data_IF_409135835396
#
_entry.id   IF_409135835396
#
_cell.length_a   1.000
_cell.length_b   1.000
_cell.length_c   1.000
_cell.angle_alpha   90.00
_cell.angle_beta   90.00
_cell.angle_gamma   90.00
#
_symmetry.space_group_name_H-M   'P 1'
#
loop_
_entity.id
_entity.type
_entity.pdbx_description
1 polymer ?
#
# COMPACT_ATOMS: atom_id res chain seq x y z
N UNK A 1 -37.69 11.18 -9.66
CA UNK A 1 -36.76 11.47 -9.78
C UNK A 1 -35.14 11.02 -9.00
N UNK A 2 -34.72 10.93 -10.52
CA UNK A 2 -33.54 10.16 -10.72
C UNK A 2 -32.25 11.18 -10.73
N UNK A 3 -31.75 11.05 -9.71
CA UNK A 3 -30.31 11.74 -9.15
C UNK A 3 -29.16 10.95 -9.28
N UNK A 4 -29.08 10.38 -10.79
CA UNK A 4 -27.83 9.59 -10.84
C UNK A 4 -26.73 10.34 -10.89
N UNK A 5 -24.99 10.10 -10.14
CA UNK A 5 -24.13 10.99 -10.10
C UNK A 5 -23.56 10.36 -11.01
N UNK A 6 -23.60 12.54 -11.63
CA UNK A 6 -22.36 12.06 -13.01
C UNK A 6 -21.35 12.50 -12.31
N UNK A 7 -20.30 11.46 -12.37
CA UNK A 7 -18.89 11.38 -12.77
C UNK A 7 -18.06 10.18 -12.46
N UNK A 8 -18.63 9.52 -13.26
CA UNK A 8 -18.04 8.13 -13.64
C UNK A 8 -16.60 8.22 -14.76
N UNK A 9 -15.36 8.18 -14.40
CA UNK A 9 -14.38 8.80 -15.35
C UNK A 9 -14.17 7.37 -15.92
N UNK A 10 -14.34 6.83 -16.91
CA UNK A 10 -14.20 5.71 -17.69
C UNK A 10 -12.58 5.52 -18.32
N UNK A 11 -11.80 5.28 -17.25
CA UNK A 11 -10.93 4.41 -17.74
C UNK A 11 -10.85 3.12 -18.05
N UNK A 12 -9.95 2.51 -18.70
CA UNK A 12 -9.61 1.65 -20.16
C UNK A 12 -10.15 0.05 -19.52
N UNK A 13 -10.62 -0.35 -18.04
CA UNK A 13 -11.52 -1.50 -17.80
C UNK A 13 -12.87 -1.62 -17.45
N UNK A 14 -13.51 -0.23 -17.73
CA UNK A 14 -15.07 -0.17 -17.33
C UNK A 14 -15.36 -0.50 -16.11
N UNK A 15 -14.66 -0.49 -14.89
CA UNK A 15 -14.44 -0.65 -13.43
C UNK A 15 -14.63 0.94 -13.18
N UNK A 16 -16.19 0.94 -12.17
CA UNK A 16 -16.92 2.00 -11.67
C UNK A 16 -15.82 2.50 -10.57
N UNK A 17 -15.15 3.99 -10.76
CA UNK A 17 -14.34 4.71 -9.61
C UNK A 17 -14.98 5.60 -8.98
N UNK A 18 -14.29 6.29 -7.85
CA UNK A 18 -14.89 7.47 -7.19
C UNK A 18 -14.11 8.72 -8.08
N UNK A 19 -14.37 9.69 -7.83
CA UNK A 19 -13.69 11.21 -8.53
C UNK A 19 -12.33 10.81 -7.97
N UNK A 20 -11.04 11.39 -8.60
CA UNK A 20 -10.20 11.06 -8.18
C UNK A 20 -9.69 12.05 -7.30
N UNK A 21 -8.89 11.46 -6.07
CA UNK A 21 -8.29 12.08 -5.31
C UNK A 21 -6.82 12.40 -5.30
N UNK A 22 -6.02 13.72 -5.04
CA UNK A 22 -4.79 13.79 -4.49
C UNK A 22 -4.17 14.16 -3.40
N UNK A 23 -3.16 13.22 -3.17
CA UNK A 23 -2.59 13.18 -1.77
C UNK A 23 -0.91 13.42 -2.01
N UNK A 24 -0.73 14.47 -1.21
CA UNK A 24 1.04 14.59 -1.57
C UNK A 24 1.37 14.31 -0.33
N UNK A 25 2.63 13.86 -0.75
CA UNK A 25 3.85 13.29 0.20
C UNK A 25 5.15 13.71 0.05
N UNK A 26 6.09 13.83 1.30
CA UNK A 26 7.27 14.43 1.04
C UNK A 26 8.48 13.48 1.09
N UNK A 27 9.29 13.57 0.22
CA UNK A 27 10.29 13.09 0.22
C UNK A 27 11.50 13.49 0.95
N UNK A 28 12.24 12.74 1.76
CA UNK A 28 13.02 13.19 2.34
C UNK A 28 14.55 13.17 1.45
N UNK A 29 15.18 14.32 1.48
CA UNK A 29 16.19 14.48 0.84
C UNK A 29 17.34 13.30 0.51
N UNK A 30 17.18 12.60 1.96
CA UNK A 30 18.50 11.28 2.09
C UNK A 30 17.71 9.97 1.59
N UNK A 31 16.54 10.34 1.28
CA UNK A 31 16.20 8.93 0.81
C UNK A 31 16.53 9.08 -1.53
N UNK A 32 16.46 7.73 -1.12
CA UNK A 32 16.98 6.93 -2.43
C UNK A 32 15.80 7.53 -3.17
N UNK A 33 15.79 8.46 -4.33
CA UNK A 33 14.57 9.12 -5.05
C UNK A 33 13.93 7.37 -5.89
N UNK A 34 14.50 6.78 -6.29
CA UNK A 34 13.67 5.64 -7.16
C UNK A 34 13.11 4.35 -6.27
N UNK A 35 13.79 4.22 -5.24
CA UNK A 35 12.82 3.57 -4.33
C UNK A 35 12.12 4.03 -3.07
N UNK A 36 12.31 5.47 -3.35
CA UNK A 36 10.90 6.21 -2.92
C UNK A 36 9.34 6.04 -4.08
N UNK A 37 9.82 6.60 -4.43
CA UNK A 37 8.91 6.29 -6.15
C UNK A 37 7.97 4.94 -5.92
N UNK A 38 9.37 3.93 -5.97
CA UNK A 38 8.60 2.70 -6.40
C UNK A 38 8.06 2.51 -5.45
N UNK A 39 7.96 2.83 -3.43
CA UNK A 39 7.39 2.47 -2.84
C UNK A 39 6.03 3.10 -2.81
N UNK A 40 6.02 4.14 -3.29
CA UNK A 40 4.70 5.25 -3.65
C UNK A 40 4.00 5.01 -4.39
N UNK A 41 4.09 4.19 -5.90
CA UNK A 41 3.21 3.90 -6.58
C UNK A 41 2.60 2.76 -6.08
N UNK A 42 3.56 1.94 -5.26
CA UNK A 42 3.04 0.88 -5.04
C UNK A 42 1.92 1.03 -4.26
N UNK A 43 2.42 1.77 -3.52
CA UNK A 43 1.23 2.41 -2.28
C UNK A 43 -0.03 3.11 -2.94
N UNK A 44 -0.25 4.03 -3.88
CA UNK A 44 -1.30 4.70 -5.02
C UNK A 44 -1.71 3.13 -5.44
N UNK A 45 -0.85 2.19 -5.73
CA UNK A 45 -1.74 1.03 -7.27
C UNK A 45 -2.41 0.50 -5.97
N UNK A 46 -2.24 0.44 -4.60
CA UNK A 46 -2.92 -0.48 -2.98
C UNK A 46 -3.94 -0.01 -3.16
N UNK A 47 -3.66 1.26 -3.00
CA UNK A 47 -5.41 2.10 -2.65
C UNK A 47 -6.05 1.97 -3.91
N UNK A 48 -5.72 2.35 -4.90
CA UNK A 48 -6.67 2.14 -6.41
C UNK A 48 -7.54 0.74 -6.37
N UNK A 49 -6.78 -0.41 -5.93
CA UNK A 49 -6.83 -1.97 -6.11
C UNK A 49 -8.83 -2.01 -5.11
N UNK A 50 -8.91 -1.29 -3.65
CA UNK A 50 -9.77 -1.31 -3.13
C UNK A 50 -10.98 -0.61 -3.02
N UNK A 51 -12.08 -1.57 -3.19
CA UNK A 51 -13.70 -0.76 -3.11
C UNK A 51 -13.87 -0.05 -2.03
N UNK A 52 -14.33 0.65 -2.42
CA UNK A 52 -15.66 1.31 -1.33
C UNK A 52 -15.33 0.91 0.27
N UNK A 53 -16.23 -0.45 0.34
CA UNK A 53 -16.46 -1.04 1.12
C UNK A 53 -15.07 -1.71 1.58
N UNK A 54 -14.30 -2.03 1.20
CA UNK A 54 -13.13 -2.85 1.13
C UNK A 54 -12.27 -1.89 2.08
N UNK A 55 -12.38 -0.43 1.46
CA UNK A 55 -11.63 0.52 2.44
C UNK A 55 -12.27 1.06 3.54
N UNK A 56 -13.70 1.07 3.71
CA UNK A 56 -14.11 1.37 5.05
C UNK A 56 -14.39 -0.13 5.91
N UNK A 57 -14.52 -1.00 5.85
CA UNK A 57 -13.81 -1.79 6.62
C UNK A 57 -12.92 -2.06 7.18
N UNK A 58 -11.53 -1.92 6.49
CA UNK A 58 -10.44 -1.94 6.70
C UNK A 58 -9.92 -0.95 7.28
N UNK A 59 -10.38 0.41 7.16
CA UNK A 59 -10.47 1.78 7.97
C UNK A 59 -10.84 1.34 9.66
N UNK A 60 -12.10 0.77 9.54
CA UNK A 60 -12.95 1.00 10.96
C UNK A 60 -12.57 -0.36 11.67
N UNK A 61 -11.60 -1.66 11.15
CA UNK A 61 -11.44 -2.44 11.66
C UNK A 61 -9.97 -1.95 12.48
N UNK A 62 -8.92 -1.35 11.43
CA UNK A 62 -7.87 -0.51 12.01
C UNK A 62 -8.10 0.67 13.30
N UNK A 63 -8.95 1.14 13.27
CA UNK A 63 -9.24 2.40 14.01
C UNK A 63 -10.20 1.89 15.10
N UNK A 64 -10.60 0.78 15.30
CA UNK A 64 -11.01 -0.18 16.21
C UNK A 64 -9.71 -0.81 17.35
N UNK A 65 -8.88 -1.77 16.55
CA UNK A 65 -7.62 -2.50 16.23
C UNK A 65 -6.34 -2.45 16.90
N UNK A 66 -6.13 -1.04 15.88
CA UNK A 66 -4.81 -1.09 15.40
C UNK A 66 -4.46 -1.92 14.23
N UNK A 67 -2.87 -2.17 14.45
CA UNK A 67 -2.39 -2.84 13.16
C UNK A 67 -2.81 -4.58 13.65
N UNK A 68 -3.50 -5.61 12.64
CA UNK A 68 -3.66 -6.41 12.79
C UNK A 68 -2.45 -7.37 13.09
N UNK A 69 -2.45 -8.40 14.15
CA UNK A 69 -1.60 -9.04 14.49
C UNK A 69 -0.94 -10.78 13.69
N UNK A 70 -2.20 -10.85 12.97
CA UNK A 70 -2.10 -11.62 11.66
C UNK A 70 -0.83 -11.10 10.47
N UNK A 71 -0.55 -9.99 10.44
CA UNK A 71 0.23 -9.68 9.28
C UNK A 71 1.60 -9.62 9.75
N UNK A 72 2.22 -9.74 11.03
CA UNK A 72 2.95 -10.60 11.40
C UNK A 72 4.24 -11.77 10.82
N UNK A 73 2.84 -12.78 10.58
CA UNK A 73 3.24 -14.13 9.82
C UNK A 73 3.95 -13.76 8.59
N UNK A 74 2.94 -12.92 7.82
CA UNK A 74 3.02 -12.85 6.48
C UNK A 74 4.09 -12.01 6.11
N UNK A 75 4.29 -11.00 7.09
CA UNK A 75 5.43 -10.06 7.35
C UNK A 75 6.95 -10.76 7.20
N UNK A 76 7.31 -12.14 8.29
CA UNK A 76 8.12 -13.10 8.80
C UNK A 76 8.30 -13.54 7.10
N UNK A 77 7.02 -14.24 6.39
CA UNK A 77 6.84 -15.23 5.56
C UNK A 77 7.68 -14.23 4.31
N UNK A 78 7.63 -13.22 4.39
CA UNK A 78 7.86 -12.39 3.04
C UNK A 78 9.43 -11.88 3.00
N UNK A 79 9.68 -11.57 4.03
CA UNK A 79 11.26 -11.60 4.28
C UNK A 79 12.24 -12.89 4.23
N UNK A 80 11.86 -13.95 4.60
CA UNK A 80 12.01 -15.20 4.42
C UNK A 80 12.51 -15.37 3.19
N UNK A 81 11.23 -15.50 2.13
CA UNK A 81 11.37 -15.70 0.90
C UNK A 81 12.51 -14.26 0.16
N UNK A 82 12.04 -12.91 0.71
CA UNK A 82 13.45 -12.36 0.06
C UNK A 82 14.49 -12.66 0.23
N UNK A 83 14.63 -13.25 1.36
CA UNK A 83 16.33 -13.42 1.91
C UNK A 83 16.57 -14.70 0.85
N UNK A 84 15.51 -15.75 0.63
CA UNK A 84 16.13 -16.63 -0.45
C UNK A 84 16.51 -16.22 -1.50
N UNK A 85 15.43 -15.55 -2.16
CA UNK A 85 15.62 -14.65 -3.39
C UNK A 85 16.75 -13.82 -3.59
N UNK A 86 17.50 -13.38 -2.72
CA UNK A 86 18.59 -12.73 -2.70
C UNK A 86 19.99 -13.34 -2.77
N UNK A 87 20.00 -14.85 -1.67
CA UNK A 87 21.24 -15.67 -1.64
C UNK A 87 21.02 -15.80 -2.97
N UNK A 88 20.06 -16.83 -4.17
CA UNK A 88 19.94 -16.85 -5.37
C UNK A 88 20.63 -15.63 -6.12
N UNK A 89 20.15 -14.48 -6.32
CA UNK A 89 21.06 -13.43 -7.22
C UNK A 89 22.46 -13.65 -6.76
N UNK A 90 22.99 -13.53 -5.47
CA UNK A 90 24.00 -13.30 -5.24
C UNK A 90 25.50 -14.79 -5.79
N UNK A 91 24.22 -15.73 -5.73
CA UNK A 91 24.90 -17.16 -5.83
C UNK A 91 25.17 -16.84 -7.73
N UNK A 92 24.39 -16.51 -8.47
CA UNK A 92 24.54 -16.63 -9.66
C UNK A 92 24.92 -15.44 -10.30
N UNK A 93 25.44 -14.62 -9.18
CA UNK A 93 27.04 -13.60 -9.64
C UNK A 93 28.18 -14.54 -9.15
N UNK A 94 28.35 -15.56 -9.22
CA UNK A 94 29.62 -16.18 -8.59
C UNK A 94 29.68 -15.92 -7.01
N UNK A 95 29.12 -15.41 -5.74
CA UNK A 95 29.04 -15.16 -4.72
C UNK A 95 29.14 -16.82 -3.98
N UNK A 96 29.83 -17.14 -3.07
CA UNK A 96 30.07 -18.69 -2.49
C UNK A 96 28.48 -18.74 -1.72
N UNK A 97 28.47 -19.81 -1.13
CA UNK A 97 26.95 -20.01 -0.48
C UNK A 97 27.22 -18.97 0.85
N UNK A 98 28.41 -20.04 1.30
CA UNK A 98 28.73 -18.94 2.87
C UNK A 98 28.65 -17.32 2.79
N UNK A 99 29.21 -17.10 1.50
CA UNK A 99 29.20 -15.15 1.56
C UNK A 99 27.77 -14.47 0.85
N UNK A 100 27.05 -15.47 -0.04
CA UNK A 100 26.03 -15.18 -0.32
C UNK A 100 25.10 -14.82 0.60
N UNK A 101 24.81 -15.72 2.01
CA UNK A 101 23.81 -15.94 3.26
C UNK A 101 24.36 -14.56 3.69
N UNK A 102 25.48 -14.32 4.03
CA UNK A 102 25.97 -13.42 4.96
C UNK A 102 25.39 -12.18 4.54
N UNK A 103 25.93 -11.67 2.90
CA UNK A 103 25.22 -10.27 2.64
C UNK A 103 23.73 -10.10 2.48
N UNK A 104 22.90 -11.31 1.99
CA UNK A 104 21.70 -11.47 2.11
C UNK A 104 21.23 -11.19 3.71
N UNK A 105 21.71 -11.56 4.21
CA UNK A 105 21.19 -11.38 6.14
C UNK A 105 21.57 -9.70 6.21
N UNK A 106 22.67 -9.41 5.85
CA UNK A 106 23.02 -7.80 6.31
C UNK A 106 22.31 -6.86 4.91
N UNK A 107 22.00 -7.38 3.81
CA UNK A 107 20.94 -6.76 3.21
C UNK A 107 19.91 -6.17 4.02
N UNK A 108 19.26 -7.54 4.14
CA UNK A 108 17.47 -7.74 4.74
C UNK A 108 17.90 -6.70 5.91
N UNK A 109 18.53 -6.74 7.00
CA UNK A 109 18.71 -5.80 8.07
C UNK A 109 18.21 -4.38 7.80
N UNK A 110 18.21 -3.83 6.19
CA UNK A 110 17.81 -2.77 6.19
C UNK A 110 16.53 -2.80 5.23
N UNK A 111 16.09 -3.90 4.86
CA UNK A 111 14.59 -3.83 4.15
C UNK A 111 13.50 -3.98 5.37
N UNK A 112 12.04 -3.81 4.98
CA UNK A 112 10.70 -4.08 5.49
C UNK A 112 10.04 -4.77 4.77
N UNK A 113 9.18 -5.56 4.93
CA UNK A 113 8.04 -5.96 4.41
C UNK A 113 7.30 -4.72 3.83
N UNK A 114 6.60 -5.08 3.10
CA UNK A 114 5.84 -3.36 2.16
C UNK A 114 4.49 -3.96 1.91
N UNK A 115 3.24 -3.23 2.85
CA UNK A 115 2.27 -2.92 2.65
C UNK A 115 1.88 -2.33 1.59
N UNK A 116 1.25 -2.22 1.18
CA UNK A 116 0.73 -1.65 0.19
C UNK A 116 -0.98 -1.69 -0.73
N UNK A 117 -2.08 -0.55 0.34
CA UNK A 117 -1.65 0.17 0.86
C UNK A 117 -1.24 0.08 2.58
N UNK A 118 -0.46 1.04 2.93
CA UNK A 118 -0.39 0.66 4.31
C UNK A 118 -1.34 0.58 5.16
N UNK A 119 -1.74 -0.16 6.46
CA UNK A 119 -2.60 -0.27 6.91
C UNK A 119 -3.52 0.76 7.60
N UNK A 120 -2.87 1.45 8.17
CA UNK A 120 -3.14 2.82 8.57
C UNK A 120 -4.37 3.69 7.07
N UNK A 121 -3.91 3.35 6.14
CA UNK A 121 -4.48 3.88 5.04
C UNK A 121 -5.59 2.40 4.49
N UNK A 122 -5.96 1.18 5.64
CA UNK A 122 -6.92 0.31 5.16
C UNK A 122 -6.28 -0.56 4.09
N UNK A 123 -4.85 -0.55 4.25
CA UNK A 123 -4.23 -1.88 3.32
C UNK A 123 -4.69 -3.41 4.32
N UNK A 124 -4.70 -4.11 3.55
CA UNK A 124 -4.63 -5.57 4.23
C UNK A 124 -3.59 -6.07 4.50
N UNK A 125 -3.65 -6.45 6.12
CA UNK A 125 -2.43 -6.91 6.70
C UNK A 125 -1.73 -8.18 6.15
N UNK A 126 -2.37 -8.75 5.96
CA UNK A 126 -1.86 -10.20 4.74
C UNK A 126 -0.92 -9.62 3.51
N UNK A 127 -1.69 -9.09 2.74
CA UNK A 127 -0.61 -8.39 1.69
C UNK A 127 0.16 -8.02 1.40
N UNK A 128 1.44 -8.69 1.34
CA UNK A 128 2.93 -7.79 1.21
C UNK A 128 3.35 -8.29 -0.32
N UNK A 129 3.74 -7.25 -1.02
CA UNK A 129 4.34 -7.50 -1.93
C UNK A 129 5.42 -7.14 -2.23
N UNK A 130 6.22 -7.53 -1.35
CA UNK A 130 7.72 -7.59 -1.16
C UNK A 130 8.20 -7.02 -0.10
N UNK A 131 9.91 -6.83 0.02
CA UNK A 131 10.45 -6.01 1.16
C UNK A 131 11.26 -4.42 0.32
N UNK A 132 11.02 -3.34 0.66
CA UNK A 132 11.67 -2.33 0.35
C UNK A 132 12.87 -1.53 1.76
N UNK A 133 13.77 -0.38 1.03
CA UNK A 133 13.76 0.34 2.45
C UNK A 133 12.81 0.66 3.18
N UNK A 134 13.24 0.09 5.06
CA UNK A 134 12.81 0.28 5.78
C UNK A 134 12.54 1.81 5.99
N UNK A 135 13.32 2.97 6.07
CA UNK A 135 13.20 4.08 6.00
C UNK A 135 12.42 4.71 5.21
N UNK A 136 12.44 4.41 3.88
CA UNK A 136 10.88 4.96 3.16
C UNK A 136 10.18 4.64 3.60
N UNK A 137 9.86 2.90 3.66
CA UNK A 137 8.74 2.38 4.43
C UNK A 137 7.74 3.26 5.44
N UNK A 138 8.43 3.27 6.63
CA UNK A 138 8.41 4.19 7.82
C UNK A 138 8.23 5.30 7.37
N UNK A 139 8.85 6.08 6.41
CA UNK A 139 8.46 7.80 6.19
C UNK A 139 6.96 7.99 5.51
N UNK A 140 6.79 6.98 4.62
CA UNK A 140 5.14 7.08 4.16
C UNK A 140 4.57 6.80 4.78
N UNK A 141 4.57 5.30 5.70
CA UNK A 141 3.86 4.90 6.78
C UNK A 141 3.61 5.88 7.82
N UNK A 142 4.46 7.20 7.97
CA UNK A 142 4.02 8.51 9.40
C UNK A 142 3.39 9.60 8.68
N UNK A 143 3.20 9.46 7.43
CA UNK A 143 2.39 10.57 6.38
C UNK A 143 1.07 10.49 6.64
N UNK A 144 0.86 8.83 6.29
CA UNK A 144 -0.84 8.24 6.69
C UNK A 144 -1.69 9.13 7.34
N UNK A 145 -0.73 9.72 8.86
CA UNK A 145 -1.59 10.36 9.92
C UNK A 145 -1.96 11.73 9.11
N UNK A 146 -1.27 12.32 8.57
CA UNK A 146 -1.89 13.12 8.34
C UNK A 146 -2.88 13.81 7.32
N UNK A 147 -2.43 12.81 6.32
CA UNK A 147 -3.41 12.32 5.00
C UNK A 147 -4.63 12.01 4.78
N UNK A 148 -4.27 10.48 6.05
CA UNK A 148 -5.27 9.88 5.96
C UNK A 148 -7.12 10.05 6.18
N UNK A 149 -7.27 11.30 7.19
CA UNK A 149 -8.09 12.11 7.42
C UNK A 149 -9.21 12.96 6.53
N UNK A 150 -8.23 13.04 5.71
CA UNK A 150 -9.29 13.77 4.11
C UNK A 150 -9.77 12.47 3.33
N UNK A 151 -9.00 11.32 3.15
CA UNK A 151 -9.49 10.32 2.22
C UNK A 151 -10.35 9.76 3.12
N UNK A 152 -10.32 9.07 4.32
CA UNK A 152 -11.51 8.62 5.06
C UNK A 152 -12.63 9.54 5.15
N UNK A 153 -12.92 10.80 5.18
CA UNK A 153 -14.15 12.17 4.86
C UNK A 153 -14.50 12.36 3.26
N UNK A 154 -13.87 12.37 2.22
CA UNK A 154 -14.48 12.05 1.50
C UNK A 154 -15.18 10.13 0.97
N UNK A 155 -14.36 9.31 0.64
CA UNK A 155 -14.73 7.77 0.88
C UNK A 155 -16.08 7.69 1.75
N UNK A 156 -15.88 8.13 3.05
CA UNK A 156 -17.43 7.87 2.93
C UNK A 156 -18.72 9.00 3.27
N UNK A 157 -18.39 9.76 2.89
CA UNK A 157 -19.22 11.25 2.17
C UNK A 157 -20.13 10.77 0.87
N UNK A 158 -18.88 9.80 -0.50
CA UNK A 158 -19.28 9.10 -1.40
C UNK A 158 -20.29 7.85 -1.01
N UNK A 159 -20.21 6.83 0.19
CA UNK A 159 -21.08 5.56 0.47
C UNK A 159 -22.12 5.72 0.80
N UNK A 160 -22.13 7.51 1.43
CA UNK A 160 -23.28 7.69 1.79
C UNK A 160 -24.60 7.96 0.94
N UNK A 161 -24.41 7.88 -0.36
CA UNK A 161 -25.21 7.76 -1.95
C UNK A 161 -25.05 6.69 -2.37
N UNK A 162 -24.50 5.51 -2.29
CA UNK A 162 -24.43 4.66 -2.63
C UNK A 162 -25.06 3.14 -2.08
N UNK A 163 -25.65 2.37 -3.23
CA UNK A 163 -26.04 0.61 -2.74
C UNK A 163 -24.79 0.23 -2.18
N UNK A 164 -25.31 -1.08 -1.42
CA UNK A 164 -24.57 -1.77 -0.94
C UNK A 164 -23.66 -2.29 -2.31
N UNK A 165 -24.40 -2.60 -3.29
CA UNK A 165 -23.33 -3.23 -3.96
C UNK A 165 -22.86 -2.28 -5.23
N UNK A 166 -23.49 -1.27 -5.65
CA UNK A 166 -21.97 0.13 -5.81
C UNK A 166 -20.98 -0.04 -4.98
N UNK A 167 -20.60 0.03 -3.93
CA UNK A 167 -19.81 0.25 -2.38
C UNK A 167 -18.81 -0.81 -2.86
N UNK A 168 -19.77 -2.08 -2.85
CA UNK A 168 -18.61 -3.35 -3.55
C UNK A 168 -17.87 -3.52 -4.78
N UNK A 169 -18.17 -2.59 -5.78
CA UNK A 169 -17.89 -2.55 -7.41
C UNK A 169 -17.07 -1.51 -7.67
N UNK A 170 -17.64 -0.33 -6.77
CA UNK A 170 -16.60 1.13 -6.68
C UNK A 170 -15.39 1.13 -6.49
N UNK A 171 -14.15 1.17 -6.93
CA UNK A 171 -12.59 1.30 -6.78
C UNK A 171 -12.51 2.57 -6.26
N UNK A 172 -11.64 2.86 -5.33
CA UNK A 172 -11.05 4.63 -5.50
C UNK A 172 -10.24 4.64 -6.71
N UNK A 173 -9.77 5.72 -6.44
CA UNK A 173 -9.09 6.89 -7.40
C UNK A 173 -8.17 7.78 -6.67
N UNK A 174 -7.27 7.21 -6.61
CA UNK A 174 -5.97 7.93 -6.09
C UNK A 174 -4.60 8.76 -7.14
N UNK A 175 -4.07 9.71 -6.50
CA UNK A 175 -3.26 9.84 -7.32
C UNK A 175 -2.33 11.00 -6.32
N UNK A 176 -1.05 10.44 -6.51
CA UNK A 176 -0.14 10.46 -5.15
C UNK A 176 1.05 11.46 -5.87
N UNK A 177 1.62 12.49 -5.12
CA UNK A 177 2.37 13.47 -5.62
C UNK A 177 3.92 13.33 -4.57
N UNK A 178 4.88 13.59 -5.05
CA UNK A 178 5.97 14.71 -3.87
C UNK A 178 6.53 14.87 -4.58
#
# INVERSE_FOLDING_TARGET
MDNGITGISNDADNTPRLPEMEVRFNRNPNHDAVEFEKQLKAQEKGMNSLTVDEFIQNRDRYLKEGRAAEGNSAQKLARQEALKEKVSELRKQGVSRQEANKQAEEWLTSQAALHNPDQIAGGNPIDITGVGDKRINSSLGSQWKSNIGEVDKNVRGAAEKMTEAEKKTTRLNMKFSY
#
